data_IF_785258338188
#
_entry.id   IF_785258338188
#
_cell.length_a   1.000
_cell.length_b   1.000
_cell.length_c   1.000
_cell.angle_alpha   90.00
_cell.angle_beta   90.00
_cell.angle_gamma   90.00
#
_symmetry.space_group_name_H-M   'P 1'
#
loop_
_entity.id
_entity.type
_entity.pdbx_description
1 polymer ?
#
# COMPACT_ATOMS: atom_id res chain seq x y z
N UNK A 1 10.52 -23.75 -5.55
CA UNK A 1 9.49 -22.67 -4.18
C UNK A 1 7.98 -23.50 -4.12
N UNK A 2 7.46 -23.31 -4.91
CA UNK A 2 6.14 -24.20 -5.46
C UNK A 2 5.95 -25.52 -4.97
N UNK A 3 6.78 -26.33 -5.40
CA UNK A 3 6.98 -27.67 -5.23
C UNK A 3 7.33 -27.88 -3.80
N UNK A 4 8.21 -27.13 -3.13
CA UNK A 4 8.53 -27.48 -1.74
C UNK A 4 7.34 -27.20 -1.02
N UNK A 5 7.07 -26.47 -1.38
CA UNK A 5 5.95 -25.57 -0.28
C UNK A 5 4.33 -26.54 -0.05
N UNK A 6 4.54 -27.65 -1.33
CA UNK A 6 3.51 -28.63 -1.48
C UNK A 6 3.95 -29.88 -0.72
N UNK A 7 5.14 -30.33 -1.12
CA UNK A 7 6.09 -31.90 -0.40
C UNK A 7 5.79 -31.82 0.74
N UNK A 8 6.52 -30.35 1.58
CA UNK A 8 6.51 -30.68 2.99
C UNK A 8 4.86 -30.83 3.53
N UNK A 9 4.03 -30.44 3.47
CA UNK A 9 2.60 -30.84 3.98
C UNK A 9 2.47 -32.34 3.99
N UNK A 10 2.33 -32.70 2.83
CA UNK A 10 2.63 -34.22 2.27
C UNK A 10 3.68 -34.99 3.19
N UNK A 11 4.78 -34.79 3.19
CA UNK A 11 6.03 -35.22 4.10
C UNK A 11 5.16 -35.08 5.78
N UNK A 12 4.90 -34.35 6.24
CA UNK A 12 4.66 -33.96 7.24
C UNK A 12 2.95 -35.52 7.64
N UNK A 13 2.10 -35.06 6.75
CA UNK A 13 0.93 -36.00 7.25
C UNK A 13 1.57 -37.60 7.06
N UNK A 14 2.82 -37.47 6.06
CA UNK A 14 3.43 -39.06 6.14
C UNK A 14 3.74 -39.54 7.62
N UNK A 15 4.60 -38.50 7.89
CA UNK A 15 5.13 -38.56 9.57
C UNK A 15 4.27 -39.12 10.72
N UNK A 16 2.68 -38.04 10.41
CA UNK A 16 2.02 -38.10 11.43
C UNK A 16 1.34 -39.79 11.19
N UNK A 17 0.94 -40.48 10.08
CA UNK A 17 0.76 -41.55 9.33
C UNK A 17 1.54 -42.89 10.30
N UNK A 18 3.17 -42.60 10.33
CA UNK A 18 3.91 -43.60 10.79
C UNK A 18 3.78 -43.71 12.02
N UNK A 19 3.90 -42.23 12.73
CA UNK A 19 3.94 -42.13 13.89
C UNK A 19 2.95 -42.96 14.78
N UNK A 20 1.67 -42.39 13.85
CA UNK A 20 0.44 -43.56 15.15
C UNK A 20 0.44 -44.72 14.71
N UNK A 21 1.03 -45.64 13.58
CA UNK A 21 1.58 -46.56 13.00
C UNK A 21 2.10 -47.44 14.16
N UNK A 22 3.30 -46.64 13.97
CA UNK A 22 4.35 -47.08 15.03
C UNK A 22 3.56 -47.02 16.44
N UNK A 23 3.06 -45.87 17.02
CA UNK A 23 2.08 -46.26 18.32
C UNK A 23 1.57 -47.49 18.53
N UNK A 24 0.66 -48.10 17.77
CA UNK A 24 -0.26 -49.36 17.51
C UNK A 24 0.77 -50.29 17.23
N UNK A 25 1.96 -50.30 16.64
CA UNK A 25 2.73 -51.54 16.57
C UNK A 25 3.44 -51.40 18.72
N UNK A 26 3.86 -50.44 18.85
CA UNK A 26 4.47 -50.49 19.99
C UNK A 26 3.38 -51.41 21.61
N UNK A 27 2.17 -50.82 21.13
CA UNK A 27 1.11 -51.19 21.83
C UNK A 27 0.95 -53.25 21.50
N UNK A 28 0.71 -53.44 20.39
CA UNK A 28 0.59 -54.66 19.98
C UNK A 28 1.82 -55.54 20.56
N UNK A 29 3.18 -55.06 20.78
CA UNK A 29 4.76 -55.82 20.91
C UNK A 29 4.63 -55.43 22.28
N UNK A 30 3.85 -54.47 23.20
CA UNK A 30 4.09 -55.07 24.50
C UNK A 30 2.69 -55.95 24.89
N UNK A 31 1.95 -55.77 24.59
CA UNK A 31 0.70 -56.93 24.58
C UNK A 31 1.37 -58.68 24.16
N UNK A 32 1.78 -58.62 23.14
CA UNK A 32 3.07 -60.02 22.85
C UNK A 32 3.68 -59.79 23.92
N UNK A 33 4.37 -59.22 24.50
CA UNK A 33 5.63 -59.61 25.53
C UNK A 33 4.61 -60.27 26.50
N UNK A 34 3.36 -59.43 27.35
CA UNK A 34 3.11 -59.96 28.31
C UNK A 34 1.73 -61.11 28.34
N UNK A 35 1.97 -61.62 27.01
CA UNK A 35 1.55 -62.82 26.75
C UNK A 35 2.53 -64.17 26.62
N UNK A 36 3.21 -63.55 26.07
CA UNK A 36 4.67 -64.61 26.83
C UNK A 36 5.02 -64.82 27.99
N UNK A 37 5.09 -64.05 29.07
CA UNK A 37 5.52 -63.48 29.95
C UNK A 37 4.21 -64.48 30.49
N UNK A 38 3.17 -63.94 30.52
CA UNK A 38 1.89 -65.13 31.30
C UNK A 38 2.50 -66.65 30.91
N UNK A 39 2.64 -66.85 29.70
CA UNK A 39 2.94 -67.86 29.15
C UNK A 39 3.80 -69.33 29.92
N UNK A 40 4.87 -68.13 30.09
CA UNK A 40 6.23 -68.67 30.90
C UNK A 40 6.04 -68.80 32.89
N UNK A 41 4.78 -67.90 33.59
CA UNK A 41 4.60 -68.35 34.59
C UNK A 41 3.39 -69.15 35.03
N UNK A 42 2.64 -69.65 34.17
CA UNK A 42 1.43 -70.28 34.39
C UNK A 42 1.08 -71.97 33.79
N UNK A 43 2.03 -71.31 32.48
CA UNK A 43 2.23 -73.04 31.53
C UNK A 43 2.72 -74.36 32.37
N UNK A 44 2.31 -75.25 32.02
CA UNK A 44 3.40 -76.94 32.42
C UNK A 44 4.79 -77.08 31.48
N UNK A 45 5.65 -76.85 32.33
CA UNK A 45 6.90 -76.64 31.60
C UNK A 45 7.04 -77.56 30.73
N UNK A 46 6.93 -78.57 30.72
CA UNK A 46 7.53 -79.91 30.01
C UNK A 46 6.22 -80.57 28.47
N UNK A 47 5.28 -79.90 28.45
CA UNK A 47 4.33 -80.12 27.07
C UNK A 47 3.93 -79.03 26.61
N UNK A 48 4.37 -77.80 26.47
CA UNK A 48 3.89 -76.50 25.83
C UNK A 48 4.79 -75.81 24.71
N UNK A 49 5.92 -76.41 24.15
CA UNK A 49 7.08 -76.00 23.54
C UNK A 49 6.28 -75.25 22.39
N UNK A 50 5.06 -75.85 21.70
CA UNK A 50 4.63 -75.76 20.99
C UNK A 50 3.66 -74.21 20.35
N UNK A 51 3.49 -74.00 21.97
CA UNK A 51 2.71 -72.90 22.31
C UNK A 51 3.48 -71.63 22.46
N UNK A 52 4.64 -71.47 22.93
CA UNK A 52 5.68 -71.37 23.47
C UNK A 52 6.45 -70.28 22.32
N UNK A 53 6.87 -71.40 21.01
CA UNK A 53 7.08 -70.84 20.12
C UNK A 53 6.36 -70.40 19.28
N UNK A 54 5.17 -70.57 19.21
CA UNK A 54 3.97 -69.06 18.51
C UNK A 54 4.00 -68.11 19.34
N UNK A 55 4.50 -67.88 20.96
CA UNK A 55 4.65 -66.27 21.43
C UNK A 55 5.38 -65.72 20.85
N UNK A 56 6.56 -66.48 20.98
CA UNK A 56 7.80 -65.97 20.61
C UNK A 56 7.99 -65.35 19.28
N UNK A 57 7.44 -66.23 18.73
CA UNK A 57 7.12 -66.05 17.07
C UNK A 57 6.40 -64.67 16.93
N UNK A 58 5.55 -64.36 17.48
CA UNK A 58 4.48 -63.46 17.32
C UNK A 58 5.26 -61.65 17.88
N UNK A 59 5.99 -62.20 19.34
CA UNK A 59 7.08 -60.78 19.82
C UNK A 59 7.91 -60.69 18.68
N UNK A 60 8.60 -61.37 17.88
CA UNK A 60 9.66 -61.34 16.92
C UNK A 60 8.96 -60.61 15.73
N UNK A 61 7.85 -60.82 15.57
CA UNK A 61 6.93 -60.20 14.20
C UNK A 61 6.29 -58.76 14.67
N UNK A 62 5.99 -58.52 15.74
CA UNK A 62 5.99 -56.88 16.08
C UNK A 62 6.89 -56.25 16.35
N UNK A 63 8.26 -56.91 16.77
CA UNK A 63 9.66 -56.34 17.09
C UNK A 63 9.55 -55.74 15.56
N UNK A 64 9.99 -56.80 14.57
CA UNK A 64 10.39 -56.26 13.44
C UNK A 64 9.33 -55.08 12.83
N UNK A 65 8.10 -55.03 13.11
CA UNK A 65 7.25 -54.02 12.31
C UNK A 65 7.00 -52.82 12.90
N UNK A 66 7.25 -52.34 14.48
CA UNK A 66 7.76 -51.76 15.24
C UNK A 66 9.20 -51.31 14.62
N UNK A 67 10.18 -51.82 14.96
CA UNK A 67 11.03 -51.30 14.12
C UNK A 67 11.35 -50.98 12.60
N UNK A 68 10.88 -51.27 11.99
CA UNK A 68 10.52 -50.81 10.35
C UNK A 68 9.46 -49.65 10.37
N UNK A 69 8.59 -49.76 11.29
CA UNK A 69 7.88 -47.84 11.58
C UNK A 69 9.01 -46.73 11.62
N UNK A 70 9.43 -47.58 12.93
CA UNK A 70 10.74 -46.84 13.69
C UNK A 70 12.20 -45.96 12.71
N UNK A 71 12.53 -46.86 11.86
CA UNK A 71 13.12 -46.90 10.60
C UNK A 71 12.59 -45.59 9.25
N UNK A 72 11.15 -46.28 9.25
CA UNK A 72 10.89 -45.15 7.96
C UNK A 72 10.18 -44.01 8.38
N UNK A 73 10.05 -43.37 9.93
CA UNK A 73 9.37 -42.40 10.21
C UNK A 73 11.10 -41.71 10.43
N UNK A 74 11.81 -42.19 11.23
CA UNK A 74 13.41 -41.55 11.06
C UNK A 74 13.75 -40.92 9.30
N UNK A 75 13.58 -42.03 8.08
CA UNK A 75 13.48 -41.60 7.37
C UNK A 75 12.62 -40.44 6.07
N UNK A 76 12.02 -40.53 7.23
CA UNK A 76 10.67 -39.15 6.70
C UNK A 76 11.14 -38.32 7.18
N UNK A 77 11.51 -37.80 8.71
CA UNK A 77 12.05 -36.72 9.68
C UNK A 77 13.16 -36.29 8.79
N UNK A 78 14.02 -36.69 8.84
CA UNK A 78 15.38 -36.59 7.91
C UNK A 78 14.85 -36.01 6.31
N UNK A 79 14.07 -36.23 5.72
CA UNK A 79 13.44 -35.72 4.55
C UNK A 79 12.36 -34.53 4.79
N UNK A 80 11.55 -34.66 5.99
CA UNK A 80 11.38 -33.19 6.35
C UNK A 80 12.49 -31.95 6.49
N UNK A 81 13.48 -32.49 7.25
CA UNK A 81 14.47 -31.52 7.66
C UNK A 81 15.47 -30.62 6.40
N UNK A 82 15.41 -31.53 5.46
CA UNK A 82 16.15 -31.13 4.20
C UNK A 82 15.27 -30.50 3.07
N UNK A 83 13.86 -30.26 3.29
CA UNK A 83 12.97 -29.88 2.79
C UNK A 83 13.19 -28.57 3.00
N UNK A 84 12.60 -28.44 4.52
CA UNK A 84 12.82 -27.12 5.18
C UNK A 84 14.32 -26.40 4.77
N UNK A 85 15.21 -26.67 4.88
CA UNK A 85 16.49 -26.16 4.72
C UNK A 85 16.34 -25.73 3.48
N UNK A 86 16.11 -26.40 2.51
CA UNK A 86 16.12 -25.83 1.18
C UNK A 86 14.82 -25.26 0.74
N UNK A 87 14.29 -25.18 1.56
CA UNK A 87 12.83 -23.93 1.36
C UNK A 87 13.27 -22.53 1.93
N UNK A 88 13.63 -22.77 3.39
CA UNK A 88 15.06 -21.91 4.14
C UNK A 88 15.87 -21.22 2.87
N UNK A 89 16.73 -21.80 2.29
CA UNK A 89 17.83 -21.65 1.24
C UNK A 89 17.37 -20.30 -0.15
N UNK A 90 16.26 -21.03 -0.61
CA UNK A 90 15.50 -20.38 -1.87
C UNK A 90 14.86 -19.09 -1.65
N UNK A 91 13.97 -19.16 -0.37
CA UNK A 91 13.81 -17.83 0.38
C UNK A 91 14.73 -16.62 0.68
N UNK A 92 15.93 -17.27 1.08
CA UNK A 92 16.73 -16.02 1.46
C UNK A 92 17.59 -15.87 -0.03
N UNK A 93 17.33 -16.77 -1.19
CA UNK A 93 18.36 -16.45 -2.55
C UNK A 93 17.03 -15.70 -2.95
N UNK A 94 15.81 -15.71 -3.22
CA UNK A 94 14.79 -14.88 -3.98
C UNK A 94 14.89 -13.63 -3.15
N UNK A 95 15.37 -13.42 -1.44
CA UNK A 95 14.90 -12.05 -0.92
C UNK A 95 16.38 -11.27 -1.60
N UNK A 96 17.78 -11.71 -1.22
CA UNK A 96 18.51 -11.44 -1.68
C UNK A 96 18.71 -11.19 -3.53
N UNK A 97 18.47 -11.76 -4.36
CA UNK A 97 18.01 -11.19 -5.68
C UNK A 97 16.94 -10.04 -5.94
N UNK A 98 15.86 -10.64 -5.41
CA UNK A 98 14.63 -9.79 -5.25
C UNK A 98 15.36 -7.73 -4.55
N UNK A 99 16.48 -8.18 -3.55
CA UNK A 99 17.25 -6.91 -2.70
C UNK A 99 18.41 -6.25 -3.82
N UNK A 100 19.25 -6.67 -4.71
CA UNK A 100 20.15 -6.77 -5.70
C UNK A 100 19.65 -5.54 -7.11
N UNK A 101 17.96 -6.52 -7.64
CA UNK A 101 17.72 -6.14 -8.59
C UNK A 101 17.19 -4.71 -8.15
N UNK A 102 16.81 -4.43 -7.17
CA UNK A 102 15.95 -3.33 -6.60
C UNK A 102 17.12 -2.11 -6.34
N UNK A 103 18.48 -2.42 -6.06
CA UNK A 103 19.61 -1.94 -5.77
C UNK A 103 20.30 -1.54 -6.99
N UNK A 104 19.78 -2.11 -7.88
CA UNK A 104 20.83 -2.24 -9.62
C UNK A 104 19.31 -1.26 -9.99
N UNK A 105 18.39 -1.33 -9.92
CA UNK A 105 17.16 -0.57 -10.76
C UNK A 105 17.95 1.11 -10.21
N UNK A 106 17.62 1.11 -8.70
CA UNK A 106 17.88 2.46 -8.17
C UNK A 106 19.36 3.23 -8.64
N UNK A 107 19.98 2.43 -8.96
CA UNK A 107 21.67 2.77 -9.43
C UNK A 107 21.50 3.73 -10.66
N UNK A 108 20.46 2.89 -11.81
CA UNK A 108 20.67 2.71 -13.25
C UNK A 108 19.73 4.66 -13.14
N UNK A 109 18.37 4.63 -12.08
CA UNK A 109 17.86 6.03 -11.93
C UNK A 109 19.27 6.96 -12.23
N UNK A 110 19.64 6.78 -10.79
CA UNK A 110 21.17 7.84 -10.74
C UNK A 110 21.95 7.78 -12.29
N UNK A 111 22.11 7.39 -12.85
CA UNK A 111 22.92 7.10 -13.90
C UNK A 111 22.68 7.78 -15.19
N UNK A 112 20.63 7.70 -15.25
CA UNK A 112 20.50 8.30 -16.01
C UNK A 112 19.76 10.04 -15.86
N UNK A 113 19.54 10.28 -14.58
CA UNK A 113 19.43 11.64 -14.48
C UNK A 113 20.57 12.67 -14.45
N UNK A 114 22.13 11.60 -13.71
CA UNK A 114 23.35 12.53 -14.29
C UNK A 114 23.58 13.49 -15.30
N UNK A 115 23.48 12.92 -16.58
CA UNK A 115 23.83 14.16 -17.63
C UNK A 115 22.33 14.91 -17.97
N UNK A 116 21.47 15.07 -17.65
CA UNK A 116 20.77 16.10 -17.51
C UNK A 116 20.68 16.95 -16.79
N UNK A 117 21.72 16.98 -15.35
CA UNK A 117 22.04 17.70 -14.30
C UNK A 117 23.00 18.30 -14.83
N UNK A 118 24.38 17.27 -15.22
CA UNK A 118 25.21 18.07 -16.23
C UNK A 118 24.99 18.55 -17.16
N UNK A 119 23.78 18.52 -17.60
CA UNK A 119 23.79 19.87 -18.65
C UNK A 119 23.43 20.80 -18.99
N UNK A 120 22.44 20.55 -17.48
CA UNK A 120 21.28 22.03 -16.65
C UNK A 120 22.55 22.84 -16.19
N UNK A 121 23.59 22.56 -15.34
CA UNK A 121 24.93 23.25 -14.96
C UNK A 121 25.99 23.97 -15.84
N UNK A 122 26.08 23.07 -16.75
CA UNK A 122 26.86 23.78 -17.77
C UNK A 122 25.77 24.72 -18.67
N UNK A 123 24.79 25.05 -18.68
CA UNK A 123 23.74 25.80 -19.80
C UNK A 123 23.90 27.37 -17.95
N UNK A 124 23.45 26.72 -17.34
CA UNK A 124 23.78 27.95 -16.08
C UNK A 124 25.21 28.78 -15.96
N UNK A 125 26.55 28.00 -16.01
CA UNK A 125 27.27 28.38 -16.27
C UNK A 125 27.92 29.29 -17.03
N UNK A 126 27.57 28.72 -18.48
CA UNK A 126 27.64 29.51 -19.73
C UNK A 126 26.92 30.91 -19.49
N UNK A 127 25.71 30.61 -19.14
CA UNK A 127 25.31 31.59 -18.96
C UNK A 127 25.49 32.80 -18.32
N UNK A 128 26.02 32.54 -16.84
CA UNK A 128 26.62 33.46 -16.09
C UNK A 128 27.93 33.99 -16.83
N UNK A 129 28.56 33.38 -17.60
CA UNK A 129 29.64 33.55 -17.97
C UNK A 129 29.52 34.67 -19.28
N UNK A 130 28.62 34.88 -19.32
CA UNK A 130 28.21 35.83 -20.48
C UNK A 130 28.29 37.45 -20.16
N UNK A 131 28.11 37.35 -18.60
CA UNK A 131 28.11 38.25 -17.94
C UNK A 131 28.99 38.25 -17.24
N UNK A 132 30.17 37.94 -17.27
CA UNK A 132 31.68 38.28 -16.34
C UNK A 132 32.09 39.33 -15.85
N UNK A 133 31.67 40.16 -16.65
CA UNK A 133 32.19 41.69 -16.04
C UNK A 133 31.82 42.10 -15.14
N UNK A 134 30.45 41.23 -14.53
CA UNK A 134 30.44 41.04 -12.50
C UNK A 134 31.38 40.14 -12.12
N UNK A 135 32.06 40.50 -11.18
CA UNK A 135 32.90 39.44 -10.57
C UNK A 135 32.12 38.63 -10.00
N UNK A 136 31.13 38.45 -9.13
CA UNK A 136 30.09 37.59 -8.90
C UNK A 136 29.39 36.83 -9.86
N UNK A 137 29.41 37.46 -11.01
CA UNK A 137 28.76 36.29 -11.75
C UNK A 137 30.13 35.28 -11.84
N UNK A 138 31.28 36.05 -12.63
CA UNK A 138 32.48 34.53 -12.68
C UNK A 138 32.50 33.73 -12.01
N UNK A 139 32.50 34.11 -10.66
CA UNK A 139 32.33 33.12 -9.34
C UNK A 139 31.83 32.26 -9.35
N UNK A 140 30.28 32.74 -9.69
CA UNK A 140 28.97 31.60 -9.58
C UNK A 140 29.67 30.63 -10.52
N UNK A 141 30.00 30.97 -12.18
CA UNK A 141 29.84 30.17 -13.03
C UNK A 141 31.10 29.14 -12.87
N UNK A 142 32.45 29.78 -12.10
CA UNK A 142 33.70 28.59 -11.85
C UNK A 142 32.84 27.65 -10.87
N UNK A 143 32.16 28.31 -9.82
CA UNK A 143 31.90 27.03 -8.74
C UNK A 143 30.99 26.03 -9.43
N UNK A 144 30.07 26.48 -10.24
CA UNK A 144 29.48 25.76 -11.28
C UNK A 144 29.72 24.57 -11.28
N UNK A 145 31.05 25.08 -12.56
CA UNK A 145 31.78 24.01 -13.23
C UNK A 145 32.52 23.34 -12.32
N UNK A 146 33.11 23.62 -11.47
CA UNK A 146 34.06 22.78 -10.52
C UNK A 146 32.79 21.97 -9.53
N UNK A 147 31.52 22.26 -9.58
CA UNK A 147 30.88 20.99 -8.56
C UNK A 147 30.71 20.39 -9.98
N UNK A 148 30.33 20.92 -10.99
CA UNK A 148 29.96 19.71 -11.41
C UNK A 148 30.99 18.42 -11.92
N UNK A 149 32.17 19.09 -11.83
CA UNK A 149 33.28 18.00 -12.48
C UNK A 149 33.65 17.05 -11.12
N UNK A 150 33.68 17.85 -9.81
CA UNK A 150 33.95 16.90 -8.72
C UNK A 150 32.38 16.20 -8.36
N UNK A 151 31.10 16.43 -9.13
CA UNK A 151 30.22 15.35 -8.80
C UNK A 151 30.34 14.46 -10.13
N UNK A 152 30.20 14.60 -11.04
CA UNK A 152 30.69 13.16 -11.99
C UNK A 152 32.07 12.48 -11.85
N UNK A 153 32.67 12.71 -11.08
CA UNK A 153 34.10 11.85 -10.55
C UNK A 153 33.11 11.44 -9.22
N UNK A 154 32.71 12.02 -8.37
CA UNK A 154 32.21 11.25 -7.12
C UNK A 154 30.86 10.29 -7.76
N UNK A 155 30.56 10.58 -8.78
CA UNK A 155 29.14 9.40 -9.08
C UNK A 155 29.68 8.19 -9.90
N UNK A 156 30.35 8.44 -10.62
CA UNK A 156 31.35 7.57 -11.26
C UNK A 156 32.23 6.63 -10.02
N UNK A 157 32.81 7.23 -9.10
CA UNK A 157 33.49 6.01 -8.18
C UNK A 157 32.10 5.45 -7.20
N UNK A 158 31.16 6.12 -6.74
CA UNK A 158 29.72 5.29 -6.07
C UNK A 158 29.12 4.59 -7.15
N UNK A 159 28.60 4.73 -8.02
CA UNK A 159 28.38 3.65 -9.04
C UNK A 159 29.09 2.09 -8.99
N UNK A 160 30.53 2.26 -9.04
CA UNK A 160 31.08 1.04 -9.00
C UNK A 160 31.37 0.32 -7.83
N UNK A 161 31.03 1.25 -6.89
CA UNK A 161 31.13 0.82 -5.53
C UNK A 161 30.35 0.18 -5.39
N UNK A 162 28.51 0.41 -5.66
CA UNK A 162 27.28 -0.27 -5.39
C UNK A 162 27.11 -1.05 -6.46
N UNK A 163 27.92 -0.82 -7.88
CA UNK A 163 27.52 -2.63 -8.68
C UNK A 163 28.72 -3.47 -7.90
N UNK A 164 29.56 -3.15 -6.94
CA UNK A 164 30.51 -4.03 -6.43
C UNK A 164 29.06 -4.96 -5.38
N UNK A 165 28.53 -3.86 -4.80
CA UNK A 165 28.08 -3.96 -3.70
C UNK A 165 26.43 -4.94 -3.83
N UNK A 166 26.17 -5.01 -5.53
CA UNK A 166 24.60 -5.34 -5.84
C UNK A 166 25.05 -6.76 -6.14
N UNK A 167 26.20 -7.13 -6.52
CA UNK A 167 26.80 -8.33 -6.35
C UNK A 167 27.20 -9.16 -5.38
N UNK A 168 27.78 -8.61 -4.61
CA UNK A 168 27.91 -9.45 -3.32
C UNK A 168 27.13 -9.26 -2.37
N UNK A 169 25.62 -8.79 -2.33
CA UNK A 169 24.04 -9.02 -2.31
C UNK A 169 23.76 -10.47 -2.66
N UNK A 170 23.84 -10.03 -4.15
CA UNK A 170 23.48 -11.28 -4.99
C UNK A 170 24.22 -12.50 -4.59
N UNK A 171 25.19 -12.61 -4.43
CA UNK A 171 26.37 -13.77 -3.85
C UNK A 171 26.24 -14.34 -2.59
N UNK A 172 25.12 -13.35 -1.68
CA UNK A 172 25.07 -13.12 -0.12
C UNK A 172 26.69 -13.63 0.55
N UNK A 173 27.49 -12.64 0.07
CA UNK A 173 28.62 -12.04 0.79
C UNK A 173 28.54 -10.90 1.26
N UNK A 174 27.73 -10.14 1.46
CA UNK A 174 27.07 -8.88 1.72
C UNK A 174 25.66 -8.66 2.39
N UNK A 175 25.65 -8.95 3.47
CA UNK A 175 24.09 -8.37 3.91
C UNK A 175 23.16 -7.48 3.26
N UNK A 176 21.55 -7.51 3.04
CA UNK A 176 20.50 -6.89 2.80
C UNK A 176 20.35 -5.69 3.05
N UNK A 177 21.01 -4.59 2.90
CA UNK A 177 20.65 -2.79 3.21
C UNK A 177 19.39 -3.05 4.28
N UNK A 178 18.98 -2.37 5.29
CA UNK A 178 18.14 -1.81 5.52
C UNK A 178 17.12 -0.82 4.69
N UNK A 179 16.34 -0.95 4.69
CA UNK A 179 14.86 -0.03 4.69
C UNK A 179 15.15 1.24 4.99
N UNK A 180 15.67 2.48 4.40
CA UNK A 180 15.87 3.49 5.13
C UNK A 180 14.14 4.45 5.36
N UNK A 181 14.40 4.61 6.67
CA UNK A 181 13.31 4.89 7.02
C UNK A 181 12.24 6.04 7.11
N UNK A 182 13.48 7.10 6.24
CA UNK A 182 12.88 8.33 6.47
C UNK A 182 12.47 8.45 4.10
N UNK A 183 12.71 7.86 3.56
CA UNK A 183 12.47 7.48 1.90
C UNK A 183 11.04 7.82 1.41
N UNK A 184 10.29 8.67 1.95
CA UNK A 184 9.68 9.27 1.34
C UNK A 184 9.57 9.40 0.02
N UNK A 185 9.14 8.91 -1.33
CA UNK A 185 9.64 9.95 -2.04
C UNK A 185 8.21 10.64 -2.35
N UNK A 186 8.76 11.79 -2.35
CA UNK A 186 8.05 13.00 -2.49
C UNK A 186 6.47 13.00 -3.76
N UNK A 187 5.99 13.02 -2.70
CA UNK A 187 3.98 12.45 -2.79
C UNK A 187 3.50 12.91 -4.26
N UNK A 188 2.84 11.79 -4.68
CA UNK A 188 2.30 12.40 -6.08
C UNK A 188 1.34 13.23 -5.61
N UNK A 189 1.62 14.46 -6.63
CA UNK A 189 0.67 15.74 -6.29
C UNK A 189 -0.77 15.17 -6.13
N UNK A 190 -1.50 15.47 -4.81
CA UNK A 190 -2.82 15.32 -4.89
C UNK A 190 -3.27 15.88 -6.07
N UNK A 191 -4.57 15.01 -6.53
CA UNK A 191 -5.66 15.60 -7.42
C UNK A 191 -6.24 16.75 -7.31
N UNK A 192 -5.60 17.53 -8.12
CA UNK A 192 -5.97 19.13 -7.68
C UNK A 192 -7.99 18.90 -7.73
N UNK A 193 -8.04 19.78 -6.71
CA UNK A 193 -9.71 19.52 -6.02
C UNK A 193 -10.26 20.16 -7.39
N UNK A 194 -11.61 19.60 -7.11
CA UNK A 194 -12.59 19.71 -8.73
C UNK A 194 -12.87 21.06 -8.76
N UNK A 195 -12.81 22.14 -10.04
CA UNK A 195 -12.84 23.59 -9.70
C UNK A 195 -14.00 23.34 -10.74
N UNK A 196 -14.92 24.46 -10.78
CA UNK A 196 -15.95 24.40 -11.80
C UNK A 196 -16.01 26.12 -12.58
N UNK A 197 -16.15 25.88 -13.83
CA UNK A 197 -16.34 27.88 -14.27
C UNK A 197 -18.02 27.70 -14.29
N UNK A 198 -18.14 28.82 -13.83
CA UNK A 198 -19.48 30.12 -14.13
C UNK A 198 -19.25 31.35 -14.44
N UNK A 199 -20.73 31.79 -15.25
CA UNK A 199 -20.45 33.02 -15.77
C UNK A 199 -21.01 33.75 -14.58
N UNK A 200 -20.28 35.02 -15.05
CA UNK A 200 -20.51 35.93 -13.44
C UNK A 200 -21.80 36.89 -13.58
N UNK A 201 -22.52 37.22 -13.26
CA UNK A 201 -23.09 38.14 -13.64
C UNK A 201 -22.94 39.70 -12.75
N UNK A 202 -22.32 39.66 -11.28
CA UNK A 202 -21.57 40.27 -10.42
C UNK A 202 -20.28 40.36 -10.30
N UNK A 203 -19.63 41.69 -10.27
CA UNK A 203 -17.78 41.16 -9.45
C UNK A 203 -18.11 40.70 -7.91
N UNK A 204 -17.07 39.59 -8.00
CA UNK A 204 -17.00 38.80 -6.43
C UNK A 204 -15.71 38.80 -6.26
N UNK A 205 -15.53 38.52 -5.23
CA UNK A 205 -14.13 38.06 -4.37
C UNK A 205 -14.50 36.78 -4.15
N UNK A 206 -13.37 36.12 -4.37
CA UNK A 206 -13.40 34.50 -3.41
C UNK A 206 -12.05 33.79 -3.38
N UNK A 207 -11.53 33.04 -2.77
CA UNK A 207 -10.71 32.94 -2.43
C UNK A 207 -10.10 31.02 -3.15
N UNK A 208 -9.26 31.38 -3.76
CA UNK A 208 -8.76 29.58 -4.39
C UNK A 208 -8.58 28.86 -3.62
N UNK A 209 -8.61 27.63 -4.17
CA UNK A 209 -7.93 26.09 -3.38
C UNK A 209 -6.51 26.58 -2.90
N UNK A 210 -5.73 27.74 -2.91
CA UNK A 210 -4.44 27.89 -2.20
C UNK A 210 -4.74 28.85 -1.32
N UNK A 211 -5.98 29.18 -1.02
CA UNK A 211 -6.47 30.25 0.03
C UNK A 211 -6.08 31.81 -0.58
N UNK A 212 -5.84 32.29 -1.80
CA UNK A 212 -5.62 33.22 -2.26
C UNK A 212 -6.28 34.02 -2.33
N UNK A 213 -6.82 35.04 -2.36
CA UNK A 213 -7.87 35.99 -3.31
C UNK A 213 -7.99 36.29 -4.22
N UNK A 214 -8.36 35.66 -5.09
CA UNK A 214 -9.01 36.07 -6.67
C UNK A 214 -9.90 36.72 -6.40
N UNK A 215 -10.48 36.94 -7.72
CA UNK A 215 -11.45 38.01 -8.01
C UNK A 215 -12.15 37.38 -9.36
N UNK A 216 -13.18 37.82 -9.13
CA UNK A 216 -14.07 37.24 -10.33
C UNK A 216 -15.26 38.94 -11.17
N UNK A 217 -14.63 38.94 -12.29
CA UNK A 217 -14.99 40.05 -12.74
C UNK A 217 -16.58 39.83 -13.52
N UNK A 218 -17.15 40.82 -13.29
CA UNK A 218 -18.95 40.83 -14.12
C UNK A 218 -18.79 40.59 -15.39
N UNK A 219 -19.83 39.83 -15.63
CA UNK A 219 -20.05 39.26 -17.17
C UNK A 219 -18.77 38.68 -17.94
N UNK A 220 -17.89 37.59 -17.04
CA UNK A 220 -16.44 36.82 -17.11
C UNK A 220 -16.98 35.62 -16.87
N UNK A 221 -15.71 34.88 -17.26
CA UNK A 221 -15.71 33.58 -16.49
C UNK A 221 -14.90 33.51 -15.56
N UNK A 222 -15.37 32.56 -14.55
CA UNK A 222 -14.47 32.34 -13.52
C UNK A 222 -14.36 30.86 -13.58
N UNK A 223 -13.29 30.76 -12.84
CA UNK A 223 -13.08 28.98 -12.68
C UNK A 223 -12.58 29.33 -11.03
N UNK A 224 -13.60 28.46 -10.41
CA UNK A 224 -12.97 28.73 -8.93
C UNK A 224 -13.49 27.12 -8.21
N UNK A 225 -13.01 26.71 -6.70
CA UNK A 225 -14.13 26.03 -6.52
C UNK A 225 -15.26 25.17 -6.76
N UNK A 226 -15.57 24.44 -6.38
CA UNK A 226 -17.23 23.94 -6.84
C UNK A 226 -18.12 24.26 -5.52
N UNK A 227 -17.43 24.40 -4.16
CA UNK A 227 -18.28 24.90 -3.70
C UNK A 227 -18.70 26.42 -3.34
N UNK A 228 -17.42 26.66 -3.65
CA UNK A 228 -17.51 28.38 -4.29
C UNK A 228 -18.31 28.66 -5.33
N UNK A 229 -18.03 27.76 -6.26
CA UNK A 229 -18.87 28.21 -7.84
C UNK A 229 -20.81 27.40 -7.52
N UNK A 230 -21.22 27.00 -6.22
CA UNK A 230 -22.24 26.54 -6.29
C UNK A 230 -22.80 27.75 -5.21
N UNK A 231 -22.71 28.27 -4.97
CA UNK A 231 -21.97 29.38 -3.50
C UNK A 231 -23.10 30.79 -4.66
N UNK A 232 -22.09 31.13 -5.49
CA UNK A 232 -22.35 31.81 -6.23
C UNK A 232 -23.86 31.65 -7.27
N UNK A 233 -23.62 30.52 -7.43
CA UNK A 233 -25.06 30.10 -7.96
C UNK A 233 -26.23 30.24 -7.49
N UNK A 234 -25.76 30.41 -6.32
CA UNK A 234 -27.62 29.92 -4.80
C UNK A 234 -27.52 31.91 -4.89
N UNK A 235 -26.40 32.54 -4.90
CA UNK A 235 -26.67 33.92 -4.72
C UNK A 235 -27.16 34.65 -6.03
N UNK A 236 -27.21 34.18 -6.75
CA UNK A 236 -27.61 34.62 -7.99
C UNK A 236 -26.44 35.74 -8.64
N UNK A 237 -25.12 35.56 -8.29
CA UNK A 237 -24.20 36.64 -8.47
C UNK A 237 -23.37 35.97 -9.84
N UNK A 238 -23.52 34.53 -9.61
CA UNK A 238 -22.85 33.84 -10.82
C UNK A 238 -24.24 32.81 -11.85
N UNK A 239 -24.30 32.70 -13.14
CA UNK A 239 -24.91 31.80 -13.55
C UNK A 239 -24.51 30.92 -14.90
N UNK A 240 -24.96 29.75 -14.58
CA UNK A 240 -24.40 28.72 -15.48
C UNK A 240 -23.78 28.92 -17.02
N UNK A 241 -22.57 28.52 -17.43
CA UNK A 241 -21.89 28.33 -18.25
C UNK A 241 -23.11 28.63 -19.96
N UNK A 242 -23.99 27.42 -19.81
CA UNK A 242 -24.84 27.08 -21.01
C UNK A 242 -26.24 28.27 -20.94
N UNK A 243 -26.16 29.36 -19.58
CA UNK A 243 -27.28 30.48 -19.71
C UNK A 243 -27.00 31.28 -21.19
N UNK A 244 -28.61 31.71 -21.57
CA UNK A 244 -28.42 32.82 -23.01
C UNK A 244 -27.52 33.90 -22.79
N UNK A 245 -27.46 34.70 -21.38
CA UNK A 245 -26.87 35.91 -20.83
C UNK A 245 -25.46 36.02 -21.19
N UNK A 246 -24.87 34.63 -20.90
CA UNK A 246 -23.28 34.72 -21.28
C UNK A 246 -23.06 34.90 -22.94
N UNK A 247 -23.74 34.56 -23.75
CA UNK A 247 -23.43 35.03 -24.73
C UNK A 247 -23.70 36.46 -25.51
N UNK A 248 -24.57 36.90 -24.97
CA UNK A 248 -25.51 38.66 -24.60
C UNK A 248 -24.12 39.41 -24.55
N UNK A 249 -24.13 39.51 -22.56
CA UNK A 249 -23.08 40.05 -21.92
C UNK A 249 -21.44 39.84 -21.49
N UNK A 250 -21.32 38.30 -22.13
CA UNK A 250 -19.71 38.27 -22.08
C UNK A 250 -19.11 39.38 -23.06
N UNK A 251 -17.61 40.09 -21.99
CA UNK A 251 -17.01 40.84 -22.70
C UNK A 251 -17.96 42.60 -23.13
N UNK A 252 -18.75 42.60 -22.71
CA UNK A 252 -19.79 43.46 -22.57
C UNK A 252 -19.60 44.90 -21.45
N UNK A 253 -18.53 45.12 -20.88
CA UNK A 253 -18.56 45.81 -19.03
C UNK A 253 -16.96 46.93 -19.78
N UNK A 254 -16.32 46.42 -20.44
CA UNK A 254 -14.88 47.11 -21.17
C UNK A 254 -13.73 47.24 -19.91
N UNK A 255 -12.53 46.97 -20.42
CA UNK A 255 -11.35 46.66 -18.93
C UNK A 255 -11.69 47.55 -18.01
N UNK A 256 -11.88 48.31 -17.72
CA UNK A 256 -11.96 49.13 -16.77
C UNK A 256 -12.71 48.36 -15.48
N UNK A 257 -11.98 47.12 -14.99
CA UNK A 257 -12.02 46.76 -13.54
C UNK A 257 -11.04 47.24 -12.34
N UNK A 258 -11.94 48.32 -11.12
CA UNK A 258 -11.09 48.54 -9.85
C UNK A 258 -11.86 47.22 -8.97
N UNK A 259 -10.49 46.14 -8.58
CA UNK A 259 -11.05 45.66 -7.49
C UNK A 259 -11.64 45.80 -5.98
N UNK A 260 -11.29 47.13 -5.99
CA UNK A 260 -11.50 47.91 -4.58
C UNK A 260 -12.85 48.58 -4.40
N UNK A 261 -13.81 48.30 -6.20
CA UNK A 261 -15.22 48.95 -5.94
C UNK A 261 -16.19 48.52 -4.73
N UNK A 262 -17.04 49.34 -4.49
CA UNK A 262 -18.02 48.86 -3.70
C UNK A 262 -19.07 47.96 -3.96
N UNK A 263 -19.21 47.71 -5.40
CA UNK A 263 -20.01 46.69 -5.97
C UNK A 263 -19.38 45.63 -5.78
N UNK A 264 -18.86 44.98 -5.32
CA UNK A 264 -17.62 43.77 -5.32
C UNK A 264 -18.05 42.86 -4.23
N UNK A 265 -18.87 42.05 -4.85
CA UNK A 265 -19.23 40.65 -3.33
C UNK A 265 -18.49 40.12 -3.02
N UNK A 266 -18.14 39.85 -1.72
CA UNK A 266 -17.58 39.33 -1.11
C UNK A 266 -17.66 37.80 -0.44
N UNK A 267 -18.07 36.57 -1.82
CA UNK A 267 -18.60 34.89 -1.66
C UNK A 267 -18.05 34.65 -0.43
N UNK A 268 -17.20 34.97 0.39
CA UNK A 268 -16.65 34.12 1.71
C UNK A 268 -16.49 34.96 3.06
N UNK A 269 -17.42 36.28 2.65
CA UNK A 269 -17.49 37.11 3.99
C UNK A 269 -19.36 36.50 4.52
N UNK A 270 -20.07 36.38 3.93
CA UNK A 270 -21.03 35.59 4.40
C UNK A 270 -21.31 34.44 5.15
N UNK A 271 -21.35 34.43 6.24
CA UNK A 271 -20.69 33.48 7.49
C UNK A 271 -22.05 32.17 6.49
N UNK A 272 -21.63 30.96 6.55
CA UNK A 272 -22.54 30.07 6.11
C UNK A 272 -23.88 29.71 7.66
N UNK A 273 -25.20 29.48 7.58
CA UNK A 273 -26.21 29.98 8.63
C UNK A 273 -24.83 28.68 9.75
N UNK A 274 -24.33 28.78 10.62
CA UNK A 274 -23.81 27.69 11.14
C UNK A 274 -24.42 26.33 11.39
N UNK A 275 -24.00 25.32 11.05
CA UNK A 275 -24.80 24.39 11.35
C UNK A 275 -24.96 24.36 12.97
N UNK A 276 -26.35 24.33 13.34
CA UNK A 276 -26.55 24.42 15.00
C UNK A 276 -25.93 22.73 15.26
N UNK A 277 -24.94 23.38 16.66
CA UNK A 277 -24.21 22.30 16.90
C UNK A 277 -25.85 21.08 16.93
N UNK A 278 -25.86 19.77 17.30
CA UNK A 278 -26.53 19.27 17.20
C UNK A 278 -27.15 18.97 19.04
N UNK A 279 -28.56 19.71 18.33
CA UNK A 279 -28.90 20.10 19.88
C UNK A 279 -29.14 18.14 20.73
N UNK A 280 -28.29 18.15 21.65
CA UNK A 280 -27.96 17.07 22.55
C UNK A 280 -29.35 17.02 23.17
N UNK A 281 -30.05 15.82 22.87
CA UNK A 281 -31.72 15.70 23.18
C UNK A 281 -32.21 15.43 24.17
N UNK A 282 -32.85 16.33 24.62
CA UNK A 282 -32.72 16.62 26.36
C UNK A 282 -33.41 15.47 26.98
N UNK A 283 -32.72 14.83 28.28
CA UNK A 283 -32.20 13.58 28.46
C UNK A 283 -33.99 13.01 28.59
N UNK A 284 -35.21 13.75 29.08
CA UNK A 284 -36.58 13.42 29.38
C UNK A 284 -36.73 12.69 27.85
N UNK A 285 -36.40 13.25 26.85
CA UNK A 285 -37.09 12.58 25.46
C UNK A 285 -36.46 11.19 24.83
N UNK A 286 -35.48 10.73 25.98
CA UNK A 286 -34.54 9.83 25.46
C UNK A 286 -35.56 8.48 26.33
N UNK A 287 -36.76 8.70 27.25
CA UNK A 287 -37.35 7.68 28.57
C UNK A 287 -38.60 7.15 27.98
N UNK A 288 -39.08 8.53 26.70
CA UNK A 288 -40.20 8.28 25.96
C UNK A 288 -39.58 7.34 24.81
N UNK A 289 -39.93 6.30 24.87
CA UNK A 289 -40.00 5.30 23.60
C UNK A 289 -40.60 5.42 22.20
N UNK A 290 -40.48 6.56 21.65
CA UNK A 290 -41.22 6.74 20.30
C UNK A 290 -40.27 5.90 19.40
N UNK A 291 -41.45 5.00 18.58
CA UNK A 291 -40.84 4.43 17.46
C UNK A 291 -41.31 5.55 16.36
N UNK A 292 -40.26 5.16 15.19
CA UNK A 292 -40.73 6.28 14.17
C UNK A 292 -41.11 5.42 12.92
N UNK A 293 -42.26 5.90 12.76
CA UNK A 293 -43.19 5.42 11.54
C UNK A 293 -42.58 5.95 10.37
N UNK A 294 -42.05 5.06 9.73
CA UNK A 294 -41.93 5.05 7.74
C UNK A 294 -43.14 5.43 7.33
N UNK A 295 -43.49 6.60 6.54
CA UNK A 295 -44.54 6.91 6.00
C UNK A 295 -44.59 6.73 4.37
N UNK A 296 -42.79 6.53 4.17
CA UNK A 296 -42.68 6.27 2.55
C UNK A 296 -43.41 6.40 1.53
N UNK A 297 -44.45 5.56 2.14
CA UNK A 297 -45.18 4.35 1.55
C UNK A 297 -46.46 5.49 0.95
N UNK A 298 -47.18 6.05 1.59
CA UNK A 298 -48.21 6.94 1.34
C UNK A 298 -48.27 8.08 0.32
N UNK A 299 -47.95 7.94 -0.99
CA UNK A 299 -48.23 8.86 -1.75
C UNK A 299 -49.89 9.79 -2.20
N UNK A 300 -49.70 10.33 -1.36
CA UNK A 300 -50.99 11.70 -1.28
C UNK A 300 -50.97 12.64 -2.79
N UNK A 301 -51.75 11.93 -3.87
CA UNK A 301 -52.12 13.04 -4.88
C UNK A 301 -52.45 14.54 -5.02
N UNK A 302 -51.98 15.31 -4.62
CA UNK A 302 -52.90 16.71 -4.66
C UNK A 302 -52.93 17.26 -5.99
N UNK A 303 -54.27 17.10 -6.25
CA UNK A 303 -54.66 17.86 -7.45
C UNK A 303 -54.98 19.25 -7.07
N UNK A 304 -54.50 20.20 -7.31
CA UNK A 304 -54.80 21.84 -7.85
C UNK A 304 -55.11 21.50 -8.68
N UNK A 305 -56.78 22.42 -8.39
CA UNK A 305 -57.68 22.88 -9.53
C UNK A 305 -57.60 24.25 -9.45
N UNK A 306 -56.83 24.68 -10.88
CA UNK A 306 -57.31 26.33 -10.90
C UNK A 306 -57.90 26.69 -11.95
N UNK A 307 -59.29 27.77 -11.67
CA UNK A 307 -60.69 27.94 -12.27
C UNK A 307 -59.50 29.02 -13.06
N UNK A 308 -59.66 29.10 -14.24
CA UNK A 308 -59.39 30.28 -15.70
C UNK A 308 -60.79 30.92 -15.10
N UNK A 309 -60.28 32.43 -15.28
CA UNK A 309 -61.03 34.00 -15.79
C UNK A 309 -60.21 34.72 -15.73
#
# INVERSE_FOLDING_TARGET
METLEIELPALRARAEMLSNRRAAADAAFVEAKAKLQRHHLEADNDADDRARAKLEAAVAACALTRDGYADALKGVQTKIADTEQKLVAERAAAQRKAASDELARKLDQVERALPDYLNAGRRLADTLEAIHHHFETAQVATFVRNGQAQLEVAVAFAAQDIRGMVRAIQDGAAPIPAANPGATLNSTPEPAPPTMTVFMLRSAHYRDQDGRKRFAGQWEDATMPVATAQHALRLGVAVAVTDPSRARLRGARGGDFSPQAPDVLDLDAMEEPKSVPPVEPDPVLREAGFIEIDRSAEARTIQISVPRL
#
